data_IF_874538766892
#
_entry.id   IF_874538766892
#
_cell.length_a   1.000
_cell.length_b   1.000
_cell.length_c   1.000
_cell.angle_alpha   90.00
_cell.angle_beta   90.00
_cell.angle_gamma   90.00
#
_symmetry.space_group_name_H-M   'P 1'
#
loop_
_entity.id
_entity.type
_entity.pdbx_description
1 polymer ?
#
# COMPACT_ATOMS: atom_id res chain seq x y z
N UNK A 1 -11.62 1.97 -2.44
CA UNK A 1 -10.77 2.33 -3.18
C UNK A 1 -12.09 3.28 -4.23
N UNK A 2 -11.46 4.32 -5.10
CA UNK A 2 -12.42 4.58 -6.14
C UNK A 2 -11.32 4.77 -7.10
N UNK A 3 -11.28 3.67 -8.26
CA UNK A 3 -10.56 3.49 -9.04
C UNK A 3 -10.93 4.62 -10.41
N UNK A 4 -10.33 4.76 -11.43
CA UNK A 4 -10.85 5.69 -12.69
C UNK A 4 -12.39 5.51 -13.53
N UNK A 5 -12.95 4.63 -12.96
CA UNK A 5 -14.11 4.31 -13.52
C UNK A 5 -15.19 4.97 -12.63
N UNK A 6 -14.63 5.40 -11.33
CA UNK A 6 -15.64 5.94 -10.23
C UNK A 6 -16.70 5.50 -9.21
N UNK A 7 -16.43 3.81 -9.33
CA UNK A 7 -16.99 2.86 -8.60
C UNK A 7 -16.37 3.86 -6.99
N UNK A 8 -17.18 3.56 -5.97
CA UNK A 8 -17.13 3.54 -4.62
C UNK A 8 -16.93 2.48 -3.71
N UNK A 9 -15.74 1.91 -3.32
CA UNK A 9 -15.89 0.87 -2.67
C UNK A 9 -15.43 0.58 -1.67
N UNK A 10 -15.77 0.26 -0.19
CA UNK A 10 -14.85 0.17 0.90
C UNK A 10 -14.23 -1.31 0.74
N UNK A 11 -12.79 -1.28 1.16
CA UNK A 11 -11.97 -2.28 1.36
C UNK A 11 -10.88 -1.92 2.63
N UNK A 12 -10.59 -3.34 2.69
CA UNK A 12 -10.19 -3.39 4.34
C UNK A 12 -8.02 -2.88 3.84
N UNK A 13 -7.92 -3.00 2.49
CA UNK A 13 -6.58 -2.11 1.41
C UNK A 13 -6.99 -2.05 0.48
N UNK A 14 -6.36 -0.95 -0.03
CA UNK A 14 -6.54 -0.85 -1.46
C UNK A 14 -4.97 -0.36 -2.31
N UNK A 15 -4.79 -1.19 -3.48
CA UNK A 15 -3.99 -0.66 -3.97
C UNK A 15 -4.11 0.02 -5.55
N UNK A 16 -3.38 0.71 -5.93
CA UNK A 16 -3.43 1.41 -7.54
C UNK A 16 -2.29 1.89 -8.06
N UNK A 17 -2.43 2.62 -9.37
CA UNK A 17 -0.94 3.27 -9.99
C UNK A 17 -0.28 2.09 -10.79
N UNK A 18 0.36 2.22 -11.57
CA UNK A 18 0.92 1.56 -12.49
C UNK A 18 1.17 0.23 -11.95
N UNK A 19 2.23 0.26 -10.71
CA UNK A 19 2.64 -0.60 -10.29
C UNK A 19 2.23 -1.63 -9.40
N UNK A 20 0.45 -1.29 -9.09
CA UNK A 20 -0.53 -2.05 -8.30
C UNK A 20 -0.45 -3.53 -8.98
N UNK A 21 -0.06 -3.74 -10.11
CA UNK A 21 -0.72 -5.39 -10.97
C UNK A 21 0.72 -6.19 -10.52
N UNK A 22 2.07 -5.41 -10.39
CA UNK A 22 3.35 -6.09 -10.03
C UNK A 22 3.00 -7.41 -8.62
N UNK A 23 1.75 -6.51 -7.80
CA UNK A 23 2.09 -6.75 -6.12
C UNK A 23 0.43 -7.64 -5.88
N UNK A 24 -0.48 -7.94 -6.88
CA UNK A 24 -1.14 -8.47 -6.44
C UNK A 24 -1.13 -9.75 -5.50
N UNK A 25 0.06 -11.02 -6.34
CA UNK A 25 -0.03 -11.95 -5.29
C UNK A 25 1.00 -11.50 -3.83
N UNK A 26 1.31 -10.72 -3.94
CA UNK A 26 2.73 -10.25 -2.65
C UNK A 26 1.37 -10.10 -1.44
N UNK A 27 0.32 -9.07 -1.51
CA UNK A 27 -0.78 -8.40 -1.04
C UNK A 27 -1.63 -9.94 -0.61
N UNK A 28 -2.27 -10.18 -1.24
CA UNK A 28 -2.87 -12.08 -1.23
C UNK A 28 -2.22 -12.65 -0.22
N UNK A 29 -0.95 -12.81 -0.42
CA UNK A 29 -0.42 -14.09 -0.10
C UNK A 29 -0.18 -13.37 1.62
N UNK A 30 0.40 -12.03 2.14
CA UNK A 30 0.91 -11.45 3.07
C UNK A 30 -0.13 -10.11 4.11
N UNK A 31 -1.12 -9.99 3.29
CA UNK A 31 -2.08 -9.37 4.13
C UNK A 31 -2.47 -10.32 5.25
N UNK A 32 -3.25 -9.43 6.28
CA UNK A 32 -3.80 -10.48 7.38
C UNK A 32 -4.37 -9.15 7.81
N UNK A 33 -5.63 -9.54 8.83
CA UNK A 33 -5.84 -8.63 9.52
C UNK A 33 -5.90 -8.69 10.66
N UNK A 34 -6.03 -7.60 11.33
CA UNK A 34 -5.80 -7.08 12.72
C UNK A 34 -4.15 -6.71 12.89
N UNK A 35 -3.21 -6.30 11.56
CA UNK A 35 -1.81 -5.93 12.00
C UNK A 35 -1.55 -4.58 13.10
N UNK A 36 -0.60 -5.24 13.47
CA UNK A 36 -0.29 -3.55 14.38
C UNK A 36 0.19 -2.46 13.19
N UNK A 37 0.07 -1.25 14.09
CA UNK A 37 0.89 -0.17 12.91
C UNK A 37 2.17 -0.58 12.70
N UNK A 38 2.75 -1.39 12.96
CA UNK A 38 4.68 -1.28 12.60
C UNK A 38 4.03 -2.00 11.71
N UNK A 39 3.60 -3.22 11.89
CA UNK A 39 2.81 -4.51 10.79
C UNK A 39 2.53 -4.07 9.54
N UNK A 40 1.83 -2.74 9.64
CA UNK A 40 1.01 -2.38 8.21
C UNK A 40 2.01 -1.52 7.89
N UNK A 41 2.75 -0.77 8.40
CA UNK A 41 4.23 -0.02 7.82
C UNK A 41 4.74 -1.04 7.02
N UNK A 42 5.26 -1.89 7.78
CA UNK A 42 6.26 -2.75 7.14
C UNK A 42 5.90 -3.14 5.95
N UNK A 43 4.55 -3.78 5.80
CA UNK A 43 3.47 -4.50 4.64
C UNK A 43 3.80 -3.90 3.01
N UNK A 44 3.51 -2.62 3.83
CA UNK A 44 3.08 -0.96 2.58
C UNK A 44 4.39 -0.89 2.07
N UNK A 45 5.55 -0.51 3.05
CA UNK A 45 6.96 -0.58 2.60
C UNK A 45 7.68 -1.55 1.70
N UNK A 46 7.02 -2.87 2.04
CA UNK A 46 7.55 -4.01 0.98
C UNK A 46 7.12 -3.85 -0.35
N UNK A 47 5.22 -4.11 0.18
CA UNK A 47 4.50 -3.63 -0.90
C UNK A 47 4.96 -2.59 -2.13
N UNK A 48 5.43 -1.07 -1.76
CA UNK A 48 5.82 -0.69 -2.51
C UNK A 48 7.13 -1.08 -3.42
N UNK A 49 8.60 -1.58 -2.31
CA UNK A 49 9.39 -1.78 -2.69
C UNK A 49 9.34 -3.05 -4.16
N UNK A 50 8.48 -3.89 -4.33
CA UNK A 50 8.58 -4.81 -4.92
C UNK A 50 8.11 -4.39 -6.16
N UNK A 51 6.30 -3.42 -6.16
CA UNK A 51 6.20 -2.26 -7.35
C UNK A 51 7.16 -1.52 -7.98
N UNK A 52 8.12 -1.21 -7.19
CA UNK A 52 9.30 -0.26 -7.73
C UNK A 52 10.15 -0.61 -8.16
N UNK A 53 10.57 -2.28 -7.85
CA UNK A 53 11.40 -3.09 -8.40
C UNK A 53 11.49 -3.35 -9.77
N UNK A 54 9.65 -3.61 -10.52
CA UNK A 54 9.10 -4.33 -11.72
C UNK A 54 8.35 -3.11 -12.45
N UNK A 55 7.97 -2.28 -11.71
CA UNK A 55 7.25 -1.01 -12.82
C UNK A 55 8.19 0.25 -13.00
N UNK A 56 8.18 0.42 -14.55
CA UNK A 56 9.78 1.29 -15.15
C UNK A 56 8.81 2.61 -14.61
N UNK A 57 7.84 2.91 -13.98
CA UNK A 57 6.94 4.22 -13.48
C UNK A 57 7.19 4.58 -12.36
N UNK A 58 7.30 3.59 -11.45
CA UNK A 58 7.39 3.63 -10.29
C UNK A 58 8.94 3.51 -9.89
N UNK A 59 9.28 4.70 -8.48
CA UNK A 59 10.47 4.50 -7.79
C UNK A 59 11.02 5.62 -7.19
N UNK A 60 12.04 5.99 -6.54
CA UNK A 60 12.41 7.19 -6.01
C UNK A 60 12.49 6.27 -4.39
N UNK A 61 11.54 7.15 -3.56
CA UNK A 61 11.89 7.00 -1.81
C UNK A 61 10.30 6.71 -1.84
N UNK A 62 10.21 5.93 -0.21
CA UNK A 62 8.84 5.22 0.00
C UNK A 62 8.39 6.42 1.31
N UNK A 63 7.46 6.95 0.90
CA UNK A 63 6.50 8.30 1.71
C UNK A 63 5.43 7.24 2.51
N UNK A 64 5.29 7.41 4.07
CA UNK A 64 4.47 6.38 4.36
C UNK A 64 3.82 7.81 5.61
N UNK A 65 2.54 7.45 5.82
CA UNK A 65 2.06 8.08 6.92
C UNK A 65 0.76 6.88 7.56
N UNK A 66 1.17 6.96 8.87
CA UNK A 66 -0.32 6.09 9.59
C UNK A 66 -1.44 7.37 10.29
N UNK A 67 -2.37 7.14 10.18
CA UNK A 67 -3.17 7.81 10.40
C UNK A 67 -4.11 6.80 11.41
N UNK A 68 -3.92 7.75 12.64
CA UNK A 68 -4.63 6.89 13.60
C UNK A 68 -5.57 8.14 14.71
N UNK A 69 -6.17 7.95 15.82
CA UNK A 69 -7.01 8.45 17.16
C UNK A 69 -5.85 9.68 17.20
N UNK A 70 -4.39 9.34 17.15
CA UNK A 70 -3.70 9.80 18.33
C UNK A 70 -2.61 10.81 16.80
N UNK A 71 -3.52 10.91 15.79
CA UNK A 71 -3.18 12.14 14.53
C UNK A 71 -2.60 11.34 13.41
N UNK A 72 -1.61 12.01 12.96
CA UNK A 72 -0.51 11.76 11.77
C UNK A 72 0.75 11.46 12.25
N UNK A 73 1.52 10.16 11.49
CA UNK A 73 2.62 9.92 11.81
C UNK A 73 3.26 10.40 10.52
N UNK A 74 4.48 10.54 10.23
CA UNK A 74 4.84 10.52 9.01
C UNK A 74 6.49 9.95 8.66
N UNK A 75 6.81 9.12 7.72
CA UNK A 75 8.07 8.40 7.50
C UNK A 75 8.20 8.65 6.27
N UNK A 76 9.69 8.44 6.00
CA UNK A 76 10.09 8.81 4.49
C UNK A 76 11.45 7.82 4.77
#
# INVERSE_FOLDING_TARGET
>A
SVPMGGMMVRQSFAIGGSGSSYIYGYVDATYREGMTKEECLQFTANALALAMERDGSSGGVIRLAAIAESGVERQV
#
